data_IF_871306542294
#
_entry.id   IF_871306542294
#
_cell.length_a   1.000
_cell.length_b   1.000
_cell.length_c   1.000
_cell.angle_alpha   90.00
_cell.angle_beta   90.00
_cell.angle_gamma   90.00
#
_symmetry.space_group_name_H-M   'P 1'
#
loop_
_entity.id
_entity.type
_entity.pdbx_description
1 polymer ?
#
# COMPACT_ATOMS: atom_id res chain seq x y z
N UNK A 1 -1.64 -8.06 -17.27
CA UNK A 1 -1.80 -8.52 -16.34
C UNK A 1 -1.30 -7.71 -14.81
N UNK A 2 -2.27 -6.97 -13.85
CA UNK A 2 -1.49 -6.66 -12.70
C UNK A 2 -0.51 -7.53 -12.38
N UNK A 3 0.33 -7.41 -11.73
CA UNK A 3 1.58 -8.24 -10.74
C UNK A 3 0.67 -8.37 -9.31
N UNK A 4 0.99 -9.29 -8.63
CA UNK A 4 0.00 -9.30 -6.79
C UNK A 4 0.19 -8.26 -6.52
N UNK A 5 1.48 -7.42 -6.24
CA UNK A 5 1.64 -6.11 -5.69
C UNK A 5 0.94 -4.62 -6.59
N UNK A 6 0.43 -5.04 -7.84
CA UNK A 6 0.13 -4.05 -8.72
C UNK A 6 0.54 -4.14 -10.34
N UNK A 7 0.94 -3.09 -10.73
CA UNK A 7 1.75 -3.46 -12.54
C UNK A 7 2.74 -2.76 -12.06
N UNK A 8 3.09 -1.96 -10.74
CA UNK A 8 4.61 -1.08 -10.04
C UNK A 8 5.10 -1.15 -9.30
N UNK A 9 5.18 -2.76 -8.72
CA UNK A 9 5.59 -3.01 -7.44
C UNK A 9 6.37 -4.77 -7.78
N UNK A 10 7.71 -4.59 -8.52
CA UNK A 10 8.12 -5.64 -9.09
C UNK A 10 9.44 -6.14 -8.42
N UNK A 11 9.94 -5.62 -7.39
CA UNK A 11 11.02 -4.93 -6.26
C UNK A 11 10.67 -4.25 -5.21
N UNK A 12 11.89 -4.46 -4.50
CA UNK A 12 11.84 -3.90 -3.15
C UNK A 12 12.34 -2.09 -3.29
N UNK A 13 13.04 -2.17 -4.35
CA UNK A 13 13.06 -0.88 -4.51
C UNK A 13 11.98 0.50 -5.10
N UNK A 14 11.22 -0.59 -6.02
CA UNK A 14 10.10 0.01 -6.85
C UNK A 14 8.41 0.10 -5.34
N UNK A 15 9.29 -0.86 -4.71
CA UNK A 15 8.34 -0.52 -3.03
C UNK A 15 8.42 0.80 -2.50
N UNK A 16 9.43 0.77 -2.11
CA UNK A 16 9.72 2.16 -1.47
C UNK A 16 9.50 3.53 -2.54
N UNK A 17 9.55 3.38 -3.44
CA UNK A 17 8.97 4.43 -4.59
C UNK A 17 7.48 4.57 -4.70
N UNK A 18 7.06 3.51 -4.47
CA UNK A 18 5.74 3.38 -4.33
C UNK A 18 5.12 3.76 -2.59
N UNK A 19 5.48 3.56 -2.05
CA UNK A 19 5.46 3.50 -0.69
C UNK A 19 5.64 5.33 -0.31
N UNK A 20 6.18 6.39 -0.61
CA UNK A 20 6.67 7.66 -1.13
C UNK A 20 5.81 8.50 -1.43
N UNK A 21 5.56 7.56 -2.95
CA UNK A 21 3.86 8.40 -3.68
C UNK A 21 2.95 7.89 -2.80
N UNK A 22 2.57 7.32 -2.20
CA UNK A 22 1.49 7.26 -1.48
C UNK A 22 1.23 7.95 -0.12
N UNK A 23 2.41 7.87 0.58
CA UNK A 23 2.64 9.70 1.34
C UNK A 23 2.34 10.68 1.04
N UNK A 24 2.82 11.23 -0.34
CA UNK A 24 2.58 12.45 -0.83
C UNK A 24 1.12 12.13 -1.30
N UNK A 25 0.70 11.43 -2.02
CA UNK A 25 -0.85 11.53 -2.69
C UNK A 25 -1.91 11.29 -1.41
N UNK A 26 -1.77 10.65 -0.49
CA UNK A 26 -2.41 10.66 0.83
C UNK A 26 -2.54 12.26 1.26
N UNK A 27 -1.40 13.09 1.71
CA UNK A 27 -1.38 14.30 2.06
C UNK A 27 -1.91 15.16 1.11
N UNK A 28 -2.30 15.06 -0.06
CA UNK A 28 -2.91 15.51 -1.40
C UNK A 28 -3.99 15.43 -1.10
N UNK A 29 -4.52 14.15 -0.56
CA UNK A 29 -5.79 13.74 -0.12
C UNK A 29 -6.50 14.20 1.00
N UNK A 30 -5.63 14.45 2.24
CA UNK A 30 -6.48 15.47 3.61
C UNK A 30 -6.41 16.51 3.05
N UNK A 31 -5.62 17.18 2.04
CA UNK A 31 -5.69 18.74 2.01
C UNK A 31 -6.84 19.04 1.28
N UNK A 32 -7.45 18.21 0.43
CA UNK A 32 -8.62 18.17 -0.48
C UNK A 32 -9.93 17.60 0.52
N UNK A 33 -9.54 16.70 1.49
CA UNK A 33 -11.13 15.96 2.48
C UNK A 33 -10.05 16.04 3.52
N UNK A 34 -9.95 17.13 4.33
CA UNK A 34 -9.13 17.53 6.03
C UNK A 34 -10.27 16.54 6.83
N UNK A 35 -11.44 16.40 6.24
CA UNK A 35 -12.52 15.82 7.93
C UNK A 35 -12.84 14.20 7.38
N UNK A 36 -11.76 13.07 6.36
CA UNK A 36 -11.85 12.06 6.01
C UNK A 36 -11.02 10.93 6.82
N UNK A 37 -11.74 10.70 8.18
CA UNK A 37 -11.07 9.57 9.15
C UNK A 37 -10.73 8.66 8.30
N UNK A 38 -10.89 7.73 7.15
CA UNK A 38 -10.30 6.62 6.66
C UNK A 38 -8.41 7.73 5.42
N UNK A 39 -8.77 8.39 5.37
CA UNK A 39 -7.06 8.79 5.06
C UNK A 39 -6.64 9.13 5.88
N UNK A 40 -6.88 9.72 7.34
CA UNK A 40 -6.14 9.82 8.36
C UNK A 40 -5.64 9.10 8.91
N UNK A 41 -6.55 8.35 8.92
CA UNK A 41 -5.82 6.78 9.48
C UNK A 41 -4.96 5.88 8.38
N UNK A 42 -5.26 5.72 7.02
CA UNK A 42 -4.27 5.54 6.12
C UNK A 42 -2.99 6.39 6.00
N UNK A 43 -2.90 7.71 6.02
CA UNK A 43 -1.48 8.47 6.66
C UNK A 43 -0.57 7.88 7.74
N UNK A 44 -1.61 7.33 9.04
CA UNK A 44 -0.66 7.08 9.73
C UNK A 44 -0.04 5.83 9.75
N UNK A 45 -0.97 4.55 8.59
CA UNK A 45 -0.41 3.25 9.12
C UNK A 45 0.82 3.43 7.62
N UNK A 46 0.72 4.42 6.51
CA UNK A 46 2.01 4.45 5.71
C UNK A 46 3.02 4.86 6.76
N UNK A 47 2.92 6.00 7.51
CA UNK A 47 3.99 6.32 8.07
C UNK A 47 4.66 5.42 9.28
N UNK A 48 3.51 4.21 9.94
CA UNK A 48 4.02 2.72 10.54
C UNK A 48 4.90 2.12 9.47
N UNK A 49 4.41 1.84 8.26
CA UNK A 49 5.22 0.94 7.30
C UNK A 49 6.42 1.63 6.97
N UNK A 50 6.60 3.17 6.73
CA UNK A 50 7.60 3.24 6.30
C UNK A 50 8.92 3.39 7.62
N UNK A 51 8.00 3.60 8.93
CA UNK A 51 8.96 2.92 9.77
C UNK A 51 9.46 1.84 10.34
N UNK A 52 8.53 0.68 10.36
CA UNK A 52 8.67 -0.97 10.34
C UNK A 52 9.71 -1.11 9.50
N UNK A 53 10.27 -0.82 8.30
CA UNK A 53 10.69 -1.05 7.02
C UNK A 53 12.35 -0.07 6.59
N UNK A 54 12.23 0.63 7.93
CA UNK A 54 13.59 1.22 7.95
C UNK A 54 14.80 0.76 8.28
N UNK A 55 16.05 1.51 7.03
CA UNK A 55 16.82 0.49 7.10
C UNK A 55 17.34 -0.47 6.65
N UNK A 56 16.18 -0.82 5.76
CA UNK A 56 15.67 -2.02 4.76
C UNK A 56 15.65 -3.42 5.66
N UNK A 57 15.17 -2.39 7.23
CA UNK A 57 14.31 -3.80 7.77
C UNK A 57 13.24 -4.69 7.77
N UNK A 58 12.99 -6.04 7.82
CA UNK A 58 12.07 -6.82 7.59
C UNK A 58 10.82 -6.73 8.32
N UNK A 59 10.11 -6.17 8.60
CA UNK A 59 8.60 -5.95 9.19
C UNK A 59 8.37 -6.94 10.07
N UNK A 60 8.04 -7.39 11.38
CA UNK A 60 7.53 -8.42 11.92
C UNK A 60 6.21 -8.98 11.67
N UNK A 61 5.61 -9.77 11.74
CA UNK A 61 4.55 -10.22 11.69
C UNK A 61 3.56 -9.63 12.49
N UNK A 62 3.37 -9.07 13.57
CA UNK A 62 2.82 -8.45 14.47
C UNK A 62 2.37 -6.72 13.96
N UNK A 63 3.42 -6.47 13.10
CA UNK A 63 3.29 -5.17 12.83
C UNK A 63 2.74 -4.93 11.17
N UNK A 64 3.07 -6.15 10.59
CA UNK A 64 2.29 -6.32 9.06
C UNK A 64 0.81 -6.44 9.78
N UNK A 65 0.24 -7.70 10.94
CA UNK A 65 -0.92 -7.97 10.87
C UNK A 65 -1.95 -6.59 11.43
N UNK A 66 -1.11 -5.30 12.43
CA UNK A 66 -1.52 -3.99 12.42
C UNK A 66 -2.18 -3.24 11.68
N UNK A 67 -1.76 -3.99 10.40
CA UNK A 67 -2.09 -2.71 9.13
C UNK A 67 -3.87 -3.36 8.54
N UNK A 68 -4.62 -2.28 8.41
CA UNK A 68 -5.96 -2.22 8.13
C UNK A 68 -6.19 -1.67 6.61
N UNK A 69 -5.16 -0.66 6.13
CA UNK A 69 -5.35 0.22 5.20
C UNK A 69 -5.76 -0.28 4.00
N UNK A 70 -6.08 -1.27 3.24
CA UNK A 70 -6.59 -1.84 2.49
C UNK A 70 -7.56 -2.08 2.46
N UNK A 71 -7.87 -2.93 3.33
CA UNK A 71 -9.40 -3.04 3.65
C UNK A 71 -10.55 -1.71 4.27
N UNK A 72 -10.05 -0.77 4.64
CA UNK A 72 -10.57 0.71 5.27
C UNK A 72 -10.58 1.56 3.60
N UNK A 73 -9.89 1.35 2.66
CA UNK A 73 -9.91 1.88 1.56
C UNK A 73 -10.82 1.64 0.63
N UNK A 74 -10.64 0.32 0.68
CA UNK A 74 -12.25 -0.68 -0.09
C UNK A 74 -13.05 -0.70 0.65
N UNK A 75 -13.26 -0.56 2.08
CA UNK A 75 -15.00 -0.22 2.90
C UNK A 75 -15.51 1.31 2.13
N UNK A 76 -14.81 2.05 2.74
CA UNK A 76 -15.04 3.37 2.83
C UNK A 76 -15.22 4.08 1.14
N UNK A 77 -14.28 3.54 0.16
CA UNK A 77 -14.54 4.16 -1.22
C UNK A 77 -14.84 2.60 -2.21
N UNK A 78 -15.72 1.73 -1.60
CA UNK A 78 -15.93 0.68 -2.82
C UNK A 78 -16.99 1.11 -4.71
N UNK A 79 -17.88 2.30 -3.88
CA UNK A 79 -18.85 2.96 -4.78
C UNK A 79 -18.18 3.94 -5.16
N UNK A 80 -17.27 4.58 -4.67
CA UNK A 80 -17.01 6.02 -5.18
C UNK A 80 -16.83 6.18 -6.85
N UNK A 81 -17.27 7.35 -7.02
CA UNK A 81 -16.66 7.34 -8.68
C UNK A 81 -15.85 8.37 -8.61
N UNK A 82 -14.97 8.86 -7.60
CA UNK A 82 -13.85 9.65 -7.24
C UNK A 82 -12.52 9.07 -8.37
N UNK A 83 -12.44 9.26 -9.27
CA UNK A 83 -11.03 8.47 -9.83
C UNK A 83 -10.25 8.77 -9.52
N UNK A 84 -9.29 9.47 -8.64
CA UNK A 84 -7.80 9.51 -7.60
C UNK A 84 -8.28 9.20 -6.74
N UNK A 85 -9.41 8.97 -5.76
CA UNK A 85 -9.68 8.14 -4.93
C UNK A 85 -9.44 6.68 -5.24
N UNK A 86 -10.33 6.38 -6.47
CA UNK A 86 -10.09 5.08 -6.92
C UNK A 86 -8.87 4.36 -7.54
N UNK A 87 -8.25 5.19 -7.93
CA UNK A 87 -6.42 5.24 -8.30
C UNK A 87 -5.66 4.76 -7.03
N UNK A 88 -5.48 6.04 -5.85
CA UNK A 88 -5.41 5.66 -5.23
C UNK A 88 -5.06 4.22 -3.66
N UNK A 89 -6.54 3.97 -3.83
CA UNK A 89 -7.20 2.39 -3.36
C UNK A 89 -6.03 1.95 -3.68
N UNK A 90 -6.25 1.51 -5.34
CA UNK A 90 -5.33 0.82 -5.71
C UNK A 90 -4.10 0.89 -5.41
N UNK A 91 -3.33 2.21 -5.21
CA UNK A 91 -2.16 2.18 -4.75
C UNK A 91 -2.31 1.43 -3.50
N UNK A 92 -2.57 1.74 -2.52
CA UNK A 92 -2.87 1.07 -1.44
C UNK A 92 -2.67 -0.50 -1.32
N UNK A 93 -3.66 -1.22 -2.09
CA UNK A 93 -3.70 -2.39 -1.70
C UNK A 93 -2.76 -3.49 -2.25
N UNK A 94 -1.65 -2.77 -3.19
CA UNK A 94 -0.27 -3.00 -3.65
C UNK A 94 0.90 -2.77 -2.68
N UNK A 95 0.45 -1.63 -1.61
CA UNK A 95 1.64 -1.55 -0.72
C UNK A 95 1.29 -2.56 0.51
N UNK A 96 0.07 -2.72 0.51
CA UNK A 96 -0.85 -3.35 1.73
C UNK A 96 -0.11 -4.50 1.67
N UNK A 97 -0.55 -5.35 0.70
CA UNK A 97 -0.10 -6.72 -0.13
C UNK A 97 1.33 -7.44 0.08
N UNK A 98 2.27 -6.05 -0.24
CA UNK A 98 3.79 -6.38 -0.70
C UNK A 98 4.17 -6.29 1.06
N UNK A 99 3.73 -5.38 1.90
CA UNK A 99 4.33 -5.15 3.67
C UNK A 99 3.65 -6.52 3.78
N UNK A 100 2.12 -7.03 3.31
CA UNK A 100 1.70 -8.46 4.28
C UNK A 100 2.98 -9.67 3.94
N UNK A 101 2.94 -10.08 2.80
CA UNK A 101 3.97 -10.85 2.09
C UNK A 101 5.59 -11.14 2.24
N UNK A 102 6.09 -9.79 2.60
CA UNK A 102 7.18 -9.52 2.35
C UNK A 102 8.47 -9.85 1.44
N UNK A 103 8.14 -10.17 -0.14
CA UNK A 103 8.84 -11.08 -1.22
C UNK A 103 10.05 -11.00 -0.63
N UNK A 104 11.08 -11.44 -1.20
CA UNK A 104 12.38 -11.54 -2.26
C UNK A 104 12.45 -11.16 -3.60
N UNK A 105 12.68 -10.06 -3.64
CA UNK A 105 12.90 -9.02 -5.36
C UNK A 105 12.67 -10.08 -6.45
N UNK A 106 13.51 -11.88 -6.84
CA UNK A 106 12.85 -12.78 -7.99
C UNK A 106 11.93 -13.37 -7.73
N UNK A 107 10.89 -13.24 -6.23
CA UNK A 107 8.94 -13.39 -5.66
C UNK A 107 8.29 -12.70 -6.14
N UNK A 108 8.85 -11.39 -6.09
CA UNK A 108 8.17 -10.41 -6.80
C UNK A 108 8.42 -10.00 -8.34
N UNK A 109 9.35 -10.01 -9.29
CA UNK A 109 9.78 -9.87 -10.12
C UNK A 109 9.16 -11.12 -10.94
N UNK A 110 8.35 -12.13 -10.94
CA UNK A 110 7.72 -13.59 -11.36
C UNK A 110 6.54 -13.13 -11.98
N UNK A 111 6.05 -13.01 -12.98
CA UNK A 111 4.94 -12.96 -13.83
C UNK A 111 4.07 -13.78 -13.32
N UNK A 112 4.29 -15.13 -13.10
CA UNK A 112 3.72 -16.38 -13.18
C UNK A 112 3.43 -16.70 -11.65
N UNK A 113 3.85 -16.02 -11.02
CA UNK A 113 4.06 -16.08 -9.43
C UNK A 113 2.65 -15.96 -8.55
N UNK A 114 1.55 -16.12 -9.07
CA UNK A 114 -0.43 -16.28 -9.13
C UNK A 114 -0.18 -17.53 -8.06
N UNK A 115 0.32 -18.41 -8.15
CA UNK A 115 0.53 -19.53 -7.45
C UNK A 115 0.66 -19.45 -6.07
N UNK A 116 1.11 -18.47 -5.20
CA UNK A 116 1.83 -18.48 -3.79
C UNK A 116 0.30 -17.64 -2.82
N UNK A 117 -0.71 -17.14 -3.18
CA UNK A 117 -1.66 -17.10 -2.29
C UNK A 117 -2.77 -17.73 -2.43
#
# INVERSE_FOLDING_TARGET
MAGIFGDDINNRAEFFQQLDRAIAECARLIQRLPDEDTLQSVALQLAAVRRFTQGGRTPRQSERESLDMALRMFREYEMTDDVEIHRFRGMISGIHNYVDYWPSDDVASDPNNDDYL
#
